data_IF_797848034895
#
_entry.id   IF_797848034895
#
_cell.length_a   1.000
_cell.length_b   1.000
_cell.length_c   1.000
_cell.angle_alpha   90.00
_cell.angle_beta   90.00
_cell.angle_gamma   90.00
#
_symmetry.space_group_name_H-M   'P 1'
#
loop_
_entity.id
_entity.type
_entity.pdbx_description
1 polymer ?
#
# COMPACT_ATOMS: atom_id res chain seq x y z
N UNK A 1 -13.72 -4.37 -9.27
CA UNK A 1 -13.61 -3.00 -10.79
C UNK A 1 -15.24 -2.52 -10.53
N UNK A 2 -16.13 -3.29 -10.61
CA UNK A 2 -17.57 -2.73 -10.58
C UNK A 2 -17.79 -1.63 -9.01
N UNK A 3 -17.71 -2.78 -8.06
CA UNK A 3 -17.64 -2.19 -6.75
C UNK A 3 -16.64 -0.97 -6.56
N UNK A 4 -15.65 -0.57 -7.25
CA UNK A 4 -14.75 0.24 -6.81
C UNK A 4 -15.41 1.66 -7.64
N UNK A 5 -16.13 1.26 -8.82
CA UNK A 5 -16.95 2.29 -9.73
C UNK A 5 -17.70 2.82 -8.67
N UNK A 6 -18.81 2.03 -8.23
CA UNK A 6 -19.87 2.15 -7.22
C UNK A 6 -19.84 2.89 -6.10
N UNK A 7 -18.32 2.82 -5.41
CA UNK A 7 -17.83 3.44 -4.27
C UNK A 7 -16.74 4.83 -4.42
N UNK A 8 -17.11 5.02 -6.20
CA UNK A 8 -15.91 6.50 -5.87
C UNK A 8 -14.72 5.81 -6.25
N UNK A 9 -13.82 4.78 -5.19
CA UNK A 9 -12.40 4.58 -5.76
C UNK A 9 -11.84 4.16 -6.61
N UNK A 10 -10.67 5.31 -7.31
CA UNK A 10 -9.59 5.14 -8.26
C UNK A 10 -8.70 4.09 -8.03
N UNK A 11 -9.02 2.83 -9.15
CA UNK A 11 -8.33 1.77 -9.32
C UNK A 11 -7.38 1.78 -10.63
N UNK A 12 -6.30 0.66 -10.00
CA UNK A 12 -5.33 0.79 -11.29
C UNK A 12 -5.11 -0.96 -10.94
N UNK A 13 -5.19 -1.83 -12.20
CA UNK A 13 -5.11 -2.94 -12.37
C UNK A 13 -4.34 -3.71 -13.35
N UNK A 14 -3.21 -4.21 -13.16
CA UNK A 14 -2.45 -5.29 -13.86
C UNK A 14 -3.91 -6.49 -14.91
N UNK A 15 -3.72 -6.12 -15.91
CA UNK A 15 -4.30 -7.20 -16.59
C UNK A 15 -3.28 -8.66 -16.64
N UNK A 16 -3.82 -10.04 -17.06
CA UNK A 16 -3.45 -10.93 -17.36
C UNK A 16 -2.86 -10.63 -18.86
N UNK A 17 -2.05 -11.76 -19.34
CA UNK A 17 -1.60 -11.76 -21.13
C UNK A 17 -2.42 -12.13 -21.82
N UNK A 18 -3.65 -12.49 -21.80
CA UNK A 18 -4.96 -13.11 -22.92
C UNK A 18 -6.10 -12.01 -22.21
N UNK A 19 -5.91 -11.19 -22.38
CA UNK A 19 -7.06 -9.95 -21.84
C UNK A 19 -7.66 -9.81 -23.20
N UNK A 20 -8.68 -9.34 -22.91
CA UNK A 20 -9.59 -8.71 -24.06
C UNK A 20 -10.43 -7.86 -23.55
N UNK A 21 -10.33 -6.34 -24.29
CA UNK A 21 -11.15 -5.13 -23.92
C UNK A 21 -11.92 -4.89 -25.55
N UNK A 22 -13.09 -4.54 -25.19
CA UNK A 22 -14.21 -3.48 -26.00
C UNK A 22 -13.90 -2.37 -26.18
N UNK A 23 -14.30 -2.04 -27.50
CA UNK A 23 -14.23 -0.39 -28.03
C UNK A 23 -14.98 -0.22 -28.89
N UNK A 24 -15.99 0.11 -29.22
CA UNK A 24 -17.61 0.73 -30.04
C UNK A 24 -17.67 -1.11 -30.47
N UNK A 25 -17.95 -1.81 -29.66
CA UNK A 25 -18.35 -3.14 -29.77
C UNK A 25 -17.42 -4.28 -30.41
N UNK A 26 -16.46 -3.51 -31.08
CA UNK A 26 -15.44 -4.15 -31.42
C UNK A 26 -13.66 -4.76 -30.14
N UNK A 27 -13.50 -6.38 -30.68
CA UNK A 27 -13.01 -7.06 -29.18
C UNK A 27 -11.36 -6.00 -29.55
N UNK A 28 -10.31 -6.26 -28.70
CA UNK A 28 -9.21 -6.11 -29.21
C UNK A 28 -8.25 -6.94 -28.50
N UNK A 29 -6.94 -7.28 -28.44
CA UNK A 29 -6.58 -7.77 -27.69
C UNK A 29 -4.79 -7.01 -27.77
N UNK A 30 -3.94 -7.32 -27.17
CA UNK A 30 -2.45 -6.72 -27.11
C UNK A 30 -1.93 -6.81 -27.93
N UNK A 31 -2.02 -7.54 -29.06
CA UNK A 31 -1.83 -7.90 -30.42
C UNK A 31 -2.37 -6.39 -31.38
N UNK A 32 -3.55 -6.54 -31.04
CA UNK A 32 -4.21 -5.39 -31.79
C UNK A 32 -3.48 -4.24 -31.65
N UNK A 33 -3.89 -3.87 -30.32
CA UNK A 33 -3.54 -2.58 -29.76
C UNK A 33 -2.34 -2.27 -30.10
N UNK A 34 -0.78 -2.96 -30.34
CA UNK A 34 0.31 -2.94 -30.59
C UNK A 34 0.76 -2.28 -32.32
N UNK A 35 -0.31 -3.14 -32.78
CA UNK A 35 -0.56 -2.45 -34.52
C UNK A 35 -1.12 -1.51 -34.95
N UNK A 36 -2.46 -0.68 -33.48
CA UNK A 36 -3.02 0.55 -34.13
C UNK A 36 -2.86 1.54 -33.06
N UNK A 37 -1.92 1.42 -32.46
CA UNK A 37 -1.82 2.28 -31.39
C UNK A 37 -0.28 3.38 -31.68
N UNK A 38 -0.07 4.36 -31.72
CA UNK A 38 0.93 5.07 -31.73
C UNK A 38 1.50 5.33 -30.67
N UNK A 39 2.72 4.59 -29.99
CA UNK A 39 3.45 4.84 -28.93
C UNK A 39 4.11 6.14 -28.34
N UNK A 40 3.63 6.47 -27.07
CA UNK A 40 4.56 7.45 -26.82
C UNK A 40 5.47 7.08 -25.50
N UNK A 41 6.43 8.19 -25.87
CA UNK A 41 8.26 8.01 -24.87
C UNK A 41 7.74 9.14 -24.16
N UNK A 42 8.07 8.25 -22.30
CA UNK A 42 7.97 9.03 -21.50
C UNK A 42 9.10 8.99 -20.54
N UNK A 43 9.66 9.73 -19.92
CA UNK A 43 10.62 9.33 -18.48
C UNK A 43 9.57 9.54 -17.29
N UNK A 44 9.63 8.34 -16.35
CA UNK A 44 8.87 8.18 -15.17
C UNK A 44 9.84 8.26 -14.08
N UNK A 45 10.28 8.55 -12.71
CA UNK A 45 10.98 7.81 -12.09
C UNK A 45 12.64 7.99 -12.32
N UNK A 46 13.24 8.76 -13.33
CA UNK A 46 14.16 8.35 -14.19
C UNK A 46 14.63 7.59 -14.93
N UNK A 47 13.22 6.50 -14.95
CA UNK A 47 13.24 5.20 -16.22
C UNK A 47 12.70 5.74 -17.61
N UNK A 48 12.91 5.44 -18.60
CA UNK A 48 12.50 5.11 -19.75
C UNK A 48 11.27 4.58 -20.11
N UNK A 49 9.91 4.67 -20.14
CA UNK A 49 9.36 4.10 -20.66
C UNK A 49 8.21 4.34 -21.89
N UNK A 50 8.24 3.00 -22.85
CA UNK A 50 7.26 3.34 -24.32
C UNK A 50 5.69 2.61 -23.61
N UNK A 51 5.10 3.93 -24.09
CA UNK A 51 3.52 3.92 -23.35
C UNK A 51 2.50 3.89 -24.63
N UNK A 52 1.40 2.96 -24.56
CA UNK A 52 0.20 2.73 -26.13
C UNK A 52 -0.77 2.84 -25.20
N UNK A 53 -1.71 3.79 -25.24
CA UNK A 53 -2.69 4.54 -24.63
C UNK A 53 -3.61 4.06 -25.71
N UNK A 54 -4.77 3.15 -24.58
CA UNK A 54 -6.04 2.61 -25.51
C UNK A 54 -6.95 3.07 -24.57
N UNK A 55 -7.55 4.80 -24.72
CA UNK A 55 -8.58 5.16 -23.85
C UNK A 55 -10.15 4.62 -24.21
N UNK A 56 -10.99 4.97 -23.60
CA UNK A 56 -12.35 4.54 -23.53
C UNK A 56 -12.69 2.77 -23.93
N UNK A 57 -12.11 2.10 -23.34
CA UNK A 57 -12.79 0.69 -23.41
C UNK A 57 -13.03 0.05 -22.59
N UNK A 58 -13.69 -1.01 -22.83
CA UNK A 58 -14.78 -1.78 -21.77
C UNK A 58 -13.97 -3.13 -21.29
N UNK A 59 -13.70 -2.99 -20.22
CA UNK A 59 -12.83 -4.44 -19.66
C UNK A 59 -14.05 -5.50 -18.85
N UNK A 60 -14.48 -6.38 -19.22
CA UNK A 60 -15.25 -7.03 -17.92
C UNK A 60 -16.67 -6.40 -17.39
N UNK A 61 -17.54 -5.44 -18.59
CA UNK A 61 -18.51 -4.77 -18.72
C UNK A 61 -18.22 -3.41 -17.67
N UNK A 62 -16.77 -3.17 -17.21
CA UNK A 62 -16.65 -1.31 -16.92
C UNK A 62 -15.52 -0.81 -18.02
N UNK A 63 -16.13 0.64 -18.12
CA UNK A 63 -15.41 1.31 -18.46
C UNK A 63 -14.33 1.84 -18.13
N UNK A 64 -13.17 2.16 -18.71
CA UNK A 64 -11.76 2.19 -18.12
C UNK A 64 -10.80 2.69 -19.23
N UNK A 65 -9.91 3.08 -19.05
CA UNK A 65 -8.55 3.39 -19.84
C UNK A 65 -7.32 2.12 -19.85
N UNK A 66 -7.16 1.50 -20.97
CA UNK A 66 -5.32 0.58 -20.92
C UNK A 66 -4.70 1.33 -21.46
N UNK A 67 -3.77 1.00 -20.59
CA UNK A 67 -2.16 1.52 -21.12
C UNK A 67 -1.41 0.17 -21.04
N UNK A 68 -0.56 0.17 -22.56
CA UNK A 68 0.12 -0.87 -22.63
C UNK A 68 1.31 -0.23 -22.17
N UNK A 69 2.70 -0.60 -20.94
CA UNK A 69 3.85 0.01 -20.76
C UNK A 69 4.60 -1.20 -20.89
N UNK A 70 5.90 -0.59 -21.10
CA UNK A 70 7.20 -1.12 -21.31
C UNK A 70 8.47 -0.36 -20.78
N UNK A 71 8.72 -0.69 -19.95
CA UNK A 71 10.34 -0.02 -19.09
C UNK A 71 10.96 -0.55 -19.70
N UNK A 72 12.32 0.46 -19.70
CA UNK A 72 13.51 -0.15 -19.95
C UNK A 72 14.23 -1.04 -19.43
N UNK A 73 15.05 -2.17 -19.84
CA UNK A 73 15.27 -3.41 -19.47
C UNK A 73 13.96 -4.54 -19.46
N UNK A 74 12.42 -4.13 -20.00
CA UNK A 74 11.20 -5.26 -19.70
C UNK A 74 11.20 -6.26 -21.33
N UNK A 75 11.94 -7.06 -21.54
CA UNK A 75 11.02 -7.71 -22.98
C UNK A 75 9.30 -7.06 -22.96
N UNK A 76 8.69 -7.06 -22.34
CA UNK A 76 7.49 -7.48 -22.54
C UNK A 76 6.54 -6.46 -21.87
N UNK A 77 5.22 -6.23 -23.25
CA UNK A 77 4.13 -4.78 -22.20
C UNK A 77 3.65 -5.34 -20.99
N UNK A 78 3.18 -4.36 -20.26
CA UNK A 78 2.30 -4.83 -18.85
C UNK A 78 1.25 -3.83 -19.31
N UNK A 79 0.25 -4.72 -19.61
CA UNK A 79 -1.18 -4.22 -19.61
C UNK A 79 -2.19 -3.37 -18.11
N UNK A 80 -1.75 -2.08 -17.99
CA UNK A 80 -2.40 -1.26 -17.26
C UNK A 80 -3.54 -1.30 -17.08
N UNK A 81 -4.87 -1.34 -16.80
CA UNK A 81 -6.33 -0.78 -16.90
C UNK A 81 -6.61 0.19 -15.43
N UNK A 82 -7.07 1.01 -15.80
CA UNK A 82 -7.61 2.10 -14.90
C UNK A 82 -9.08 2.52 -15.39
N UNK A 83 -10.04 2.29 -13.84
CA UNK A 83 -11.80 3.06 -14.17
C UNK A 83 -11.60 4.42 -14.61
N UNK A 84 -10.43 5.43 -14.41
CA UNK A 84 -10.00 6.46 -14.20
C UNK A 84 -10.10 7.44 -15.67
N UNK A 85 -11.25 7.84 -15.63
CA UNK A 85 -11.69 8.78 -17.09
C UNK A 85 -10.44 9.71 -18.04
N UNK A 86 -9.92 10.68 -16.71
CA UNK A 86 -9.02 11.62 -16.84
C UNK A 86 -7.69 11.47 -16.63
N UNK A 87 -7.23 9.96 -16.21
CA UNK A 87 -5.85 9.21 -16.06
C UNK A 87 -4.76 9.72 -16.78
N UNK A 88 -3.67 10.27 -16.63
CA UNK A 88 -2.52 10.28 -17.15
C UNK A 88 -2.04 9.10 -17.19
N UNK A 89 -1.09 8.85 -18.18
CA UNK A 89 -0.61 7.18 -18.13
C UNK A 89 1.13 7.29 -17.20
N UNK A 90 1.50 8.35 -16.74
CA UNK A 90 2.72 8.52 -15.79
C UNK A 90 1.76 8.26 -14.13
N UNK A 91 0.74 9.00 -14.14
CA UNK A 91 0.17 8.73 -12.61
C UNK A 91 -0.42 7.29 -12.16
N UNK A 92 -1.08 6.71 -13.31
CA UNK A 92 -1.15 4.60 -13.82
C UNK A 92 0.02 3.98 -13.58
N UNK A 93 0.97 4.27 -14.08
CA UNK A 93 2.34 4.01 -13.99
C UNK A 93 2.82 3.40 -12.54
N UNK A 94 3.11 4.96 -12.03
CA UNK A 94 3.46 5.91 -10.30
C UNK A 94 2.58 4.45 -9.30
N UNK A 95 1.35 4.63 -9.82
CA UNK A 95 0.14 4.11 -8.46
C UNK A 95 0.57 2.46 -8.98
N UNK A 96 0.57 2.22 -9.90
CA UNK A 96 1.22 0.31 -10.34
C UNK A 96 2.10 0.15 -9.75
N UNK A 97 3.28 1.14 -9.37
CA UNK A 97 4.66 0.57 -8.94
C UNK A 97 4.61 0.96 -7.26
N UNK A 98 3.86 1.36 -6.43
CA UNK A 98 3.71 1.57 -5.01
C UNK A 98 2.86 0.10 -4.84
N UNK A 99 2.82 -1.06 -6.02
CA UNK A 99 2.33 -2.14 -5.41
C UNK A 99 3.68 -3.07 -4.43
N UNK A 100 5.17 -2.50 -5.30
CA UNK A 100 6.31 -2.90 -4.62
C UNK A 100 6.57 -2.90 -3.40
N UNK A 101 5.85 -1.84 -3.12
CA UNK A 101 5.48 -1.70 -1.38
C UNK A 101 5.03 -2.61 -0.45
N UNK A 102 4.16 -3.29 -0.98
CA UNK A 102 3.34 -4.43 -0.43
C UNK A 102 4.24 -5.58 -0.28
N UNK A 103 4.87 -6.21 -1.46
CA UNK A 103 5.67 -7.22 -1.69
C UNK A 103 6.70 -7.25 -0.61
N UNK A 104 7.25 -5.70 -0.16
CA UNK A 104 8.02 -5.48 0.24
C UNK A 104 8.33 -5.77 1.82
N UNK A 105 6.84 -5.40 1.95
CA UNK A 105 6.17 -5.42 3.61
C UNK A 105 5.66 -6.82 3.91
N UNK A 106 5.55 -7.40 2.73
CA UNK A 106 5.10 -9.11 2.74
C UNK A 106 6.54 -9.96 3.41
N UNK A 107 7.49 -9.33 2.90
CA UNK A 107 8.82 -9.84 2.81
C UNK A 107 9.04 -9.40 4.66
N UNK A 108 9.11 -8.15 4.64
CA UNK A 108 9.60 -7.70 6.17
C UNK A 108 9.11 -8.19 7.10
N UNK A 109 7.52 -8.33 7.34
CA UNK A 109 6.82 -9.45 8.25
C UNK A 109 7.26 -10.49 8.18
N UNK A 110 7.44 -11.26 7.27
CA UNK A 110 7.72 -12.87 7.58
C UNK A 110 9.16 -12.52 8.09
N UNK A 111 10.07 -12.15 6.94
CA UNK A 111 11.59 -12.46 6.95
C UNK A 111 12.05 -11.81 8.60
N UNK A 112 11.76 -10.60 8.94
CA UNK A 112 12.69 -9.90 9.69
C UNK A 112 11.60 -10.21 11.19
N UNK A 113 10.03 -9.76 11.03
CA UNK A 113 9.06 -10.17 12.38
C UNK A 113 8.73 -11.62 12.56
N UNK A 114 9.13 -12.64 11.52
CA UNK A 114 8.56 -13.92 11.86
C UNK A 114 6.83 -13.90 12.19
N UNK A 115 6.27 -13.48 11.28
CA UNK A 115 4.85 -13.06 11.56
C UNK A 115 4.50 -14.98 11.26
N UNK A 116 5.23 -15.83 10.56
CA UNK A 116 4.19 -17.23 10.16
C UNK A 116 5.18 -18.07 11.22
N UNK A 117 6.01 -17.92 12.26
CA UNK A 117 6.89 -17.95 12.95
C UNK A 117 5.96 -18.58 14.63
N UNK A 118 4.85 -18.45 14.32
CA UNK A 118 4.07 -18.79 15.96
C UNK A 118 3.24 -19.71 16.10
N UNK A 119 3.59 -20.61 16.84
CA UNK A 119 2.82 -21.90 16.54
C UNK A 119 1.48 -22.18 18.02
N UNK A 120 0.37 -20.62 18.32
CA UNK A 120 -0.29 -20.45 18.36
C UNK A 120 -1.37 -21.86 17.71
N UNK A 121 -2.16 -22.47 18.69
CA UNK A 121 -3.21 -23.36 18.54
C UNK A 121 -4.67 -23.11 18.19
N UNK A 122 -5.02 -21.88 19.10
CA UNK A 122 -5.89 -20.84 19.11
C UNK A 122 -6.01 -20.15 17.92
N UNK A 123 -7.31 -20.10 16.97
CA UNK A 123 -7.33 -19.61 15.84
C UNK A 123 -7.28 -17.79 16.54
N UNK A 124 -7.58 -17.29 17.36
CA UNK A 124 -7.99 -16.34 18.44
C UNK A 124 -6.28 -15.69 18.55
N UNK A 125 -5.32 -16.52 18.89
CA UNK A 125 -4.31 -16.10 19.47
C UNK A 125 -3.32 -15.85 18.42
N UNK A 126 -3.92 -16.43 17.43
CA UNK A 126 -3.04 -16.51 16.27
C UNK A 126 -3.35 -14.91 15.56
N UNK A 127 -4.91 -14.18 15.34
CA UNK A 127 -5.18 -13.51 14.84
C UNK A 127 -4.50 -12.34 15.71
N UNK A 128 -4.25 -12.21 17.21
CA UNK A 128 -3.56 -11.09 18.23
C UNK A 128 -2.49 -11.57 17.90
N UNK A 129 -1.58 -12.14 17.69
CA UNK A 129 -0.31 -12.10 16.78
C UNK A 129 0.28 -11.23 16.25
N UNK A 130 -0.72 -11.72 14.80
CA UNK A 130 0.01 -11.26 14.05
C UNK A 130 -1.05 -9.96 13.61
N UNK A 131 -1.97 -9.76 14.42
CA UNK A 131 -1.58 -8.25 14.36
C UNK A 131 -1.18 -7.26 15.55
N UNK A 132 -0.56 -7.63 16.34
CA UNK A 132 0.94 -7.42 17.18
C UNK A 132 1.85 -6.83 16.59
N UNK A 133 2.14 -8.10 15.62
CA UNK A 133 3.21 -7.86 14.42
C UNK A 133 3.32 -7.20 13.25
N UNK A 134 1.77 -6.58 12.97
CA UNK A 134 1.60 -5.39 12.16
C UNK A 134 1.57 -4.28 13.20
N UNK A 135 1.43 -3.83 14.23
CA UNK A 135 1.84 -2.81 14.87
C UNK A 135 2.85 -2.33 14.91
N UNK A 136 3.85 -3.52 15.49
CA UNK A 136 5.17 -3.55 15.98
C UNK A 136 5.71 -3.18 14.26
N UNK A 137 5.71 -3.27 12.80
CA UNK A 137 5.98 -3.01 11.66
C UNK A 137 5.83 -1.75 11.46
N UNK A 138 4.24 -1.03 11.69
CA UNK A 138 3.89 0.35 11.60
C UNK A 138 4.61 0.71 12.17
N UNK A 139 5.16 0.81 13.37
CA UNK A 139 5.83 1.63 14.43
C UNK A 139 7.64 1.65 14.10
N UNK A 140 8.32 0.39 13.44
CA UNK A 140 9.48 0.63 12.69
C UNK A 140 9.48 1.04 11.20
N UNK A 141 8.33 1.34 10.91
CA UNK A 141 8.33 2.11 9.31
C UNK A 141 8.29 3.42 9.94
N UNK A 142 7.30 3.85 10.49
CA UNK A 142 7.00 4.91 11.03
C UNK A 142 8.75 5.77 11.62
N UNK A 143 9.53 5.01 12.48
CA UNK A 143 10.43 5.60 13.14
C UNK A 143 11.50 5.44 11.70
N UNK A 144 11.56 4.44 11.07
CA UNK A 144 12.07 4.31 9.67
C UNK A 144 12.45 5.81 8.93
N UNK A 145 11.01 6.46 8.85
CA UNK A 145 10.94 7.81 8.62
C UNK A 145 11.87 9.07 8.86
N UNK A 146 12.67 8.56 10.00
CA UNK A 146 13.42 9.69 10.67
C UNK A 146 14.64 9.04 11.01
N UNK A 147 14.85 8.19 10.64
CA UNK A 147 16.72 7.27 10.50
C UNK A 147 16.80 7.59 8.99
N UNK A 148 17.52 8.45 8.39
CA UNK A 148 17.59 8.40 7.29
C UNK A 148 18.71 7.76 6.65
N UNK A 149 18.72 6.93 5.82
CA UNK A 149 19.36 5.92 4.73
C UNK A 149 19.17 4.58 5.39
N UNK A 150 19.06 4.60 6.71
CA UNK A 150 18.43 3.16 7.35
C UNK A 150 17.32 2.07 6.80
N UNK A 151 17.76 0.86 6.85
CA UNK A 151 16.72 -0.06 6.35
C UNK A 151 15.88 -0.54 7.52
N UNK A 152 14.91 -1.18 7.26
CA UNK A 152 13.93 -1.59 8.09
C UNK A 152 14.57 -2.58 9.31
N UNK A 153 15.71 -3.29 8.64
CA UNK A 153 16.70 -4.51 9.77
C UNK A 153 16.99 -3.76 10.91
N UNK A 154 17.98 -2.63 9.94
CA UNK A 154 19.00 -1.76 10.74
C UNK A 154 17.89 -1.14 12.43
N UNK A 155 16.75 -0.29 11.93
CA UNK A 155 16.05 -0.01 12.70
C UNK A 155 15.62 -1.00 13.79
N UNK A 156 15.13 -2.38 13.39
CA UNK A 156 14.59 -3.45 14.32
C UNK A 156 15.94 -3.56 15.06
N UNK A 157 17.06 -4.06 15.03
CA UNK A 157 18.11 -4.52 15.63
C UNK A 157 18.43 -3.30 16.48
N UNK A 158 18.59 -2.12 16.01
CA UNK A 158 18.81 -1.33 17.16
C UNK A 158 17.85 -1.31 18.27
N UNK A 159 16.87 -1.04 17.87
CA UNK A 159 15.60 -1.09 18.64
C UNK A 159 15.75 -2.13 19.88
N UNK A 160 16.14 -3.39 19.23
CA UNK A 160 16.02 -4.73 19.72
C UNK A 160 17.25 -4.74 20.90
N UNK A 161 18.24 -3.86 20.58
CA UNK A 161 19.50 -3.30 21.06
C UNK A 161 19.34 -2.80 22.13
N UNK A 162 18.92 -1.64 21.91
CA UNK A 162 18.11 -0.76 23.15
C UNK A 162 17.60 -1.73 24.38
N UNK A 163 16.40 -2.58 23.79
CA UNK A 163 15.25 -3.29 24.83
C UNK A 163 16.22 -3.78 25.54
N UNK A 164 16.92 -4.67 25.15
CA UNK A 164 17.73 -5.57 25.65
C UNK A 164 19.01 -5.51 26.74
N UNK A 165 19.04 -3.84 26.82
CA UNK A 165 20.66 -3.76 27.87
C UNK A 165 20.10 -4.18 29.19
N UNK A 166 20.95 -4.59 29.22
CA UNK A 166 20.80 -4.85 31.43
C UNK A 166 21.04 -3.73 32.04
N UNK A 167 21.48 -2.76 31.33
CA UNK A 167 22.02 -1.25 31.82
C UNK A 167 22.16 -0.27 30.66
N UNK A 168 20.64 0.76 30.92
CA UNK A 168 20.65 1.18 29.66
C UNK A 168 21.52 2.91 29.48
N UNK A 169 21.69 2.95 28.43
CA UNK A 169 22.57 3.91 27.69
C UNK A 169 22.68 5.37 28.94
N UNK A 170 23.82 6.30 29.23
CA UNK A 170 23.71 6.69 30.59
C UNK A 170 22.97 7.40 30.42
N UNK A 171 22.14 8.42 29.29
CA UNK A 171 21.15 8.33 29.20
C UNK A 171 20.25 8.38 28.23
N UNK A 172 19.06 8.82 28.02
CA UNK A 172 17.76 8.34 26.92
C UNK A 172 18.43 9.32 25.80
N UNK A 173 19.36 10.20 26.54
CA UNK A 173 19.71 11.62 25.13
C UNK A 173 20.38 11.37 23.74
N UNK A 174 21.07 10.19 23.75
CA UNK A 174 21.59 9.52 22.42
C UNK A 174 21.26 9.11 21.62
N UNK A 175 19.37 8.42 21.89
CA UNK A 175 18.65 8.30 21.40
C UNK A 175 16.98 9.24 21.41
N UNK A 176 16.91 9.88 22.29
CA UNK A 176 16.05 11.23 22.95
C UNK A 176 15.92 12.32 22.02
N UNK A 177 17.60 12.79 21.11
CA UNK A 177 17.45 13.42 20.13
C UNK A 177 16.72 13.11 18.88
N UNK A 178 16.72 11.67 18.14
CA UNK A 178 15.96 11.17 17.54
C UNK A 178 14.54 11.09 18.34
N UNK A 179 14.40 10.36 19.38
CA UNK A 179 12.81 10.00 19.64
C UNK A 179 12.30 11.51 19.78
N UNK A 180 12.76 12.61 20.73
CA UNK A 180 11.81 13.38 21.14
C UNK A 180 11.76 14.53 20.22
N UNK A 181 12.55 13.97 19.08
CA UNK A 181 11.80 14.87 17.42
C UNK A 181 10.58 13.83 17.04
N UNK A 182 10.64 13.04 17.48
CA UNK A 182 9.71 11.47 16.90
C UNK A 182 8.58 11.96 18.08
N UNK A 183 8.77 12.34 19.15
CA UNK A 183 7.37 12.03 19.87
C UNK A 183 6.98 13.29 20.50
N UNK A 184 8.03 13.80 20.37
CA UNK A 184 7.57 15.57 21.00
C UNK A 184 6.32 16.04 19.63
N UNK A 185 6.89 15.88 18.18
CA UNK A 185 6.05 15.91 17.69
C UNK A 185 5.04 15.25 17.35
N UNK A 186 4.53 14.40 18.11
CA UNK A 186 2.93 13.74 18.06
C UNK A 186 2.71 14.66 19.35
N UNK A 187 3.07 15.19 20.40
CA UNK A 187 2.93 16.28 21.17
C UNK A 187 2.34 17.41 21.12
N UNK A 188 0.70 18.05 21.31
CA UNK A 188 0.29 19.09 21.26
C UNK A 188 0.34 19.74 19.67
N UNK A 189 0.11 19.47 18.92
CA UNK A 189 0.16 20.00 17.53
C UNK A 189 -1.01 20.01 16.43
N UNK A 190 -2.34 19.30 17.04
CA UNK A 190 -3.43 19.27 16.26
C UNK A 190 -4.32 17.98 17.07
N UNK A 191 -4.78 18.27 18.11
CA UNK A 191 -6.03 17.75 18.51
C UNK A 191 -7.21 18.80 17.79
N UNK A 192 -7.69 18.07 16.41
CA UNK A 192 -9.33 19.05 16.25
C UNK A 192 -9.35 18.17 15.33
N UNK A 193 -11.04 17.40 16.19
CA UNK A 193 -12.28 17.02 15.94
C UNK A 193 -12.27 15.82 14.97
N UNK A 194 -11.62 14.36 16.05
CA UNK A 194 -12.47 13.51 15.43
C UNK A 194 -13.75 13.81 16.61
N UNK A 195 -15.03 14.20 15.74
CA UNK A 195 -16.63 14.31 16.45
C UNK A 195 -16.52 12.51 16.39
N UNK A 196 -16.46 11.66 17.70
CA UNK A 196 -17.03 10.46 18.13
C UNK A 196 -18.85 11.38 18.86
N UNK A 197 -19.78 11.14 18.04
CA UNK A 197 -20.88 11.49 18.77
C UNK A 197 -20.90 10.90 19.95
N UNK A 198 -21.09 11.53 21.22
CA UNK A 198 -21.82 10.62 22.54
C UNK A 198 -23.49 10.25 21.98
N UNK A 199 -23.35 8.69 21.92
CA UNK A 199 -24.04 7.58 21.84
C UNK A 199 -24.01 7.52 23.71
N UNK A 200 -25.07 7.74 24.80
CA UNK A 200 -24.72 8.15 25.78
C UNK A 200 -25.13 6.79 26.38
N UNK A 201 -24.51 5.90 27.60
CA UNK A 201 -24.83 4.43 28.29
C UNK A 201 -26.04 4.42 27.73
N UNK A 202 -25.86 3.20 27.20
CA UNK A 202 -27.46 2.04 27.33
C UNK A 202 -27.18 1.38 29.24
N UNK A 203 -28.32 2.23 29.70
CA UNK A 203 -28.38 1.22 30.99
C UNK A 203 -29.18 -0.22 30.48
N UNK A 204 -28.65 -1.40 31.27
CA UNK A 204 -28.73 -2.14 31.34
C UNK A 204 -28.90 -2.34 32.83
N UNK A 205 -30.13 -2.34 33.06
CA UNK A 205 -30.57 -2.56 34.87
C UNK A 205 -31.95 -3.91 34.02
N UNK A 206 -31.60 -4.79 34.55
CA UNK A 206 -33.48 -5.81 34.57
C UNK A 206 -33.78 -5.51 35.43
N UNK A 207 -35.06 -4.81 35.03
CA UNK A 207 -35.95 -4.87 36.36
C UNK A 207 -36.14 -6.69 36.72
N UNK A 208 -35.89 -6.92 37.66
CA UNK A 208 -37.05 -7.90 38.51
C UNK A 208 -38.03 -7.38 39.77
N UNK A 209 -38.66 -8.36 39.64
CA UNK A 209 -39.73 -8.33 40.28
C UNK A 209 -41.17 -8.52 39.84
N UNK A 210 -42.56 -8.72 39.76
CA UNK A 210 -42.63 -9.76 40.37
C UNK A 210 -43.67 -11.01 39.75
#
# INVERSE_FOLDING_TARGET
>A
MKEARKAGVKVVTRLNSNFVVARFGVKFRKEDLLNNSKPIRRGIDGESYIICPFKRCIWQGTAGNLFLVRGEGYDDFIPLFTISRNAKPETVIMKYMERTSIEQTTKELKSYLGIEGNNFKKKESNYGYIFLLSLIYNLLQYLRLYFDGMSFKDVLEQLSFYLLWKSPPKSVYSLAEPLNRVLENTGSGRLNKINVGLLGPMDVSESVRA
#
